data_IF_778770165487
#
_entry.id   IF_778770165487
#
_cell.length_a   1.000
_cell.length_b   1.000
_cell.length_c   1.000
_cell.angle_alpha   90.00
_cell.angle_beta   90.00
_cell.angle_gamma   90.00
#
_symmetry.space_group_name_H-M   'P 1'
#
loop_
_entity.id
_entity.type
_entity.pdbx_description
1 polymer ?
#
# COMPACT_ATOMS: atom_id res chain seq x y z
N UNK A 1 -28.16 -0.62 -6.92
CA UNK A 1 -26.94 0.65 -6.75
C UNK A 1 -25.58 -0.14 -6.19
N UNK A 2 -24.28 -0.23 -6.23
CA UNK A 2 -23.25 -0.52 -6.47
C UNK A 2 -22.95 -0.17 -4.68
N UNK A 3 -22.85 -0.86 -4.16
CA UNK A 3 -21.89 -0.48 -2.73
C UNK A 3 -20.58 -1.29 -2.32
N UNK A 4 -19.86 -0.52 -2.49
CA UNK A 4 -18.48 -0.52 -2.56
C UNK A 4 -17.84 -0.85 -0.95
N UNK A 5 -16.93 -1.69 -0.36
CA UNK A 5 -16.62 -2.01 0.65
C UNK A 5 -15.70 -0.62 1.34
N UNK A 6 -16.04 -0.69 2.80
CA UNK A 6 -14.90 0.42 3.30
C UNK A 6 -13.66 0.50 3.14
N UNK A 7 -13.19 -0.66 2.71
CA UNK A 7 -11.54 -0.84 2.28
C UNK A 7 -11.44 -1.60 1.53
N UNK A 8 -10.39 -1.54 0.43
CA UNK A 8 -10.24 -2.29 -1.17
C UNK A 8 -8.47 -2.34 -0.39
N UNK A 9 -8.06 -3.65 -0.55
CA UNK A 9 -6.62 -3.91 -0.21
C UNK A 9 -6.50 -4.76 -1.89
N UNK A 10 -4.75 -4.16 -2.27
CA UNK A 10 -4.31 -4.48 -3.52
C UNK A 10 -3.08 -5.51 -3.25
N UNK A 11 -3.23 -6.47 -3.83
CA UNK A 11 -2.20 -7.42 -3.42
C UNK A 11 -1.42 -8.06 -4.47
N UNK A 12 -0.39 -8.73 -4.58
CA UNK A 12 0.42 -8.65 -6.05
C UNK A 12 2.06 -8.52 -5.33
N UNK A 13 2.81 -9.17 -6.74
CA UNK A 13 4.27 -9.13 -6.49
C UNK A 13 4.65 -7.27 -6.47
N UNK A 14 5.75 -7.20 -6.08
CA UNK A 14 6.33 -5.76 -6.63
C UNK A 14 6.16 -5.60 -7.93
N UNK A 15 6.44 -4.29 -8.40
CA UNK A 15 6.51 -4.09 -9.87
C UNK A 15 4.51 -4.77 -10.70
N UNK A 16 4.46 -5.24 -9.77
CA UNK A 16 2.49 -5.51 -10.11
C UNK A 16 1.34 -4.44 -10.72
N UNK A 17 1.93 -3.56 -10.11
CA UNK A 17 1.38 -1.77 -10.62
C UNK A 17 0.11 -1.65 -9.39
N UNK A 18 0.42 -2.05 -8.59
CA UNK A 18 -0.59 -1.98 -7.03
C UNK A 18 -1.04 -0.44 -6.88
N UNK A 19 0.30 0.28 -6.76
CA UNK A 19 0.43 1.49 -6.44
C UNK A 19 -0.04 2.87 -7.39
N UNK A 20 0.42 2.42 -8.61
CA UNK A 20 -0.59 2.62 -9.82
C UNK A 20 -2.03 2.72 -9.89
N UNK A 21 -2.39 1.57 -9.69
CA UNK A 21 -3.99 1.43 -10.00
C UNK A 21 -4.63 1.95 -8.62
N UNK A 22 -3.91 1.86 -7.49
CA UNK A 22 -4.56 2.16 -6.35
C UNK A 22 -4.86 3.63 -6.15
N UNK A 23 -3.72 4.28 -6.69
CA UNK A 23 -4.16 5.71 -6.94
C UNK A 23 -5.40 6.47 -7.51
N UNK A 24 -5.31 5.68 -8.97
CA UNK A 24 -6.44 5.75 -9.90
C UNK A 24 -7.78 5.18 -9.82
N UNK A 25 -7.89 4.11 -8.73
CA UNK A 25 -8.98 3.62 -8.17
C UNK A 25 -9.79 4.50 -6.60
N UNK A 26 -8.68 5.04 -5.84
CA UNK A 26 -9.05 5.67 -4.93
C UNK A 26 -9.45 6.97 -5.23
N UNK A 27 -9.06 7.36 -6.25
CA UNK A 27 -9.52 9.05 -6.90
C UNK A 27 -10.70 8.52 -7.46
N UNK A 28 -11.42 7.75 -8.63
CA UNK A 28 -12.50 7.26 -8.94
C UNK A 28 -13.35 7.04 -8.03
N UNK A 29 -13.35 6.11 -6.99
CA UNK A 29 -14.04 5.96 -6.03
C UNK A 29 -14.30 7.13 -4.85
N UNK A 30 -13.21 8.41 -4.84
CA UNK A 30 -13.51 9.39 -3.75
C UNK A 30 -12.94 8.68 -2.50
N UNK A 31 -11.93 7.60 -2.48
CA UNK A 31 -11.31 6.84 -1.20
C UNK A 31 -9.86 7.53 -0.99
N UNK A 32 -9.34 7.34 0.32
CA UNK A 32 -8.45 7.47 0.69
C UNK A 32 -7.21 6.71 0.15
N UNK A 33 -6.27 7.15 -0.89
CA UNK A 33 -4.84 5.99 -1.16
C UNK A 33 -4.56 5.95 0.49
N UNK A 34 -3.46 4.54 0.52
CA UNK A 34 -2.67 4.31 1.47
C UNK A 34 -1.79 3.66 0.74
N UNK A 35 -0.25 3.55 1.21
CA UNK A 35 0.50 3.29 0.38
C UNK A 35 0.91 2.51 2.07
N UNK A 36 0.86 0.66 2.27
CA UNK A 36 1.67 0.22 3.61
C UNK A 36 2.76 0.44 3.43
N UNK A 37 3.61 0.50 2.81
CA UNK A 37 5.10 0.00 2.50
C UNK A 37 5.63 1.34 3.40
N UNK A 38 4.83 2.79 2.94
CA UNK A 38 5.49 3.72 3.24
C UNK A 38 5.06 3.96 4.74
N UNK A 39 3.61 2.74 5.27
CA UNK A 39 2.99 3.51 6.67
C UNK A 39 4.19 2.67 7.56
N UNK A 40 5.16 1.64 6.84
CA UNK A 40 5.68 0.89 7.83
C UNK A 40 7.40 1.58 7.79
N UNK A 41 7.69 2.17 7.03
CA UNK A 41 8.77 2.56 6.99
C UNK A 41 8.56 4.14 7.89
N UNK A 42 7.46 5.33 7.73
CA UNK A 42 7.20 6.11 8.57
C UNK A 42 7.28 5.81 10.03
N UNK A 43 6.64 4.62 10.03
CA UNK A 43 6.56 4.04 12.07
C UNK A 43 7.44 3.58 12.43
N UNK A 44 8.41 2.77 11.55
CA UNK A 44 9.79 2.50 12.31
C UNK A 44 11.16 3.46 11.84
N UNK A 45 10.80 4.61 10.97
CA UNK A 45 12.31 5.31 10.75
C UNK A 45 12.88 4.47 10.19
N UNK A 46 12.72 3.31 9.49
CA UNK A 46 13.18 2.68 8.60
C UNK A 46 13.07 2.08 7.43
N UNK A 47 14.13 2.20 6.52
CA UNK A 47 13.54 1.32 4.50
C UNK A 47 13.02 -0.11 5.25
N UNK A 48 12.30 -0.57 4.28
CA UNK A 48 11.67 -1.95 4.42
C UNK A 48 12.82 -2.80 4.44
N UNK A 49 13.74 -2.22 3.68
CA UNK A 49 15.21 -3.37 3.17
C UNK A 49 15.74 -3.24 4.58
N UNK A 50 15.80 -2.56 5.71
CA UNK A 50 17.01 -2.30 6.81
C UNK A 50 15.98 -2.91 7.74
N UNK A 51 14.41 -2.87 7.50
CA UNK A 51 14.24 -3.75 8.89
C UNK A 51 14.04 -5.17 8.57
N UNK A 52 14.46 -5.78 7.28
CA UNK A 52 14.70 -7.21 7.01
C UNK A 52 15.94 -7.55 7.73
N UNK A 53 17.25 -6.87 7.25
CA UNK A 53 18.28 -6.85 7.11
C UNK A 53 18.31 -6.74 8.86
N UNK A 54 17.83 -5.96 10.05
CA UNK A 54 17.68 -6.13 10.91
C UNK A 54 16.74 -7.52 11.73
N UNK A 55 15.82 -7.74 10.76
CA UNK A 55 15.37 -8.92 11.24
C UNK A 55 16.49 -10.31 11.06
N UNK A 56 17.68 -10.10 10.03
CA UNK A 56 18.32 -10.86 9.89
C UNK A 56 17.94 -11.91 8.81
N UNK A 57 16.81 -11.30 7.72
CA UNK A 57 16.20 -11.59 6.37
C UNK A 57 16.75 -11.03 5.75
#
# INVERSE_FOLDING_TARGET
MIKFPSTISLIGMAGAGKTSVGKALAEKLNYKFIDTDKVIEDTHKSSLQGLLENMGI
#
